data_IF_305816014803
#
_entry.id   IF_305816014803
#
_cell.length_a   1.000
_cell.length_b   1.000
_cell.length_c   1.000
_cell.angle_alpha   90.00
_cell.angle_beta   90.00
_cell.angle_gamma   90.00
#
_symmetry.space_group_name_H-M   'P 1'
#
loop_
_entity.id
_entity.type
_entity.pdbx_description
1 polymer ?
#
# COMPACT_ATOMS: atom_id res chain seq x y z
N UNK A 1 -2.04 1.11 -34.47
CA UNK A 1 -1.16 2.30 -34.20
C UNK A 1 -0.74 1.58 -32.71
N UNK A 2 0.60 1.23 -32.31
CA UNK A 2 1.03 1.31 -31.47
C UNK A 2 1.21 1.72 -29.68
N UNK A 3 0.69 1.32 -29.00
CA UNK A 3 0.66 1.71 -27.68
C UNK A 3 1.97 0.83 -27.15
N UNK A 4 3.05 1.79 -26.84
CA UNK A 4 4.12 1.30 -25.78
C UNK A 4 3.87 1.63 -24.54
N UNK A 5 4.06 0.16 -23.76
CA UNK A 5 3.66 0.22 -21.60
C UNK A 5 5.32 1.36 -21.86
N UNK A 6 5.63 2.28 -20.90
CA UNK A 6 6.76 3.12 -20.42
C UNK A 6 7.99 2.40 -19.92
N UNK A 7 8.99 2.12 -20.94
CA UNK A 7 9.74 1.55 -20.24
C UNK A 7 10.53 1.85 -18.71
N UNK A 8 10.54 0.91 -17.58
CA UNK A 8 11.39 0.89 -16.23
C UNK A 8 12.14 2.37 -16.65
N UNK A 9 13.04 2.61 -17.12
CA UNK A 9 13.75 3.72 -17.39
C UNK A 9 12.82 4.90 -16.71
N UNK A 10 11.56 5.04 -17.79
CA UNK A 10 11.13 6.15 -17.65
C UNK A 10 10.02 6.46 -16.06
N UNK A 11 9.76 4.97 -15.46
CA UNK A 11 9.22 5.35 -14.20
C UNK A 11 10.04 5.27 -13.41
N UNK A 12 11.64 5.41 -13.26
CA UNK A 12 12.25 5.99 -12.24
C UNK A 12 12.92 7.08 -12.93
N UNK A 13 12.64 7.83 -13.92
CA UNK A 13 13.00 9.32 -13.97
C UNK A 13 11.77 9.65 -13.66
N UNK A 14 10.49 9.51 -13.56
CA UNK A 14 9.13 10.09 -13.02
C UNK A 14 9.32 10.34 -11.00
N UNK A 15 10.21 8.93 -10.87
CA UNK A 15 10.14 9.05 -9.25
C UNK A 15 11.28 9.88 -8.65
N UNK A 16 12.11 10.22 -9.56
CA UNK A 16 13.54 11.12 -9.58
C UNK A 16 12.87 12.71 -9.44
N UNK A 17 11.89 12.83 -11.14
CA UNK A 17 11.27 14.08 -10.97
C UNK A 17 10.16 14.77 -9.92
N UNK A 18 9.52 13.75 -9.37
CA UNK A 18 8.80 13.56 -8.14
C UNK A 18 9.51 14.82 -6.62
N UNK A 19 10.52 13.70 -6.47
CA UNK A 19 11.64 14.18 -5.25
C UNK A 19 12.06 15.72 -5.44
N UNK A 20 12.50 16.06 -7.32
CA UNK A 20 12.95 17.82 -7.21
C UNK A 20 11.97 18.38 -7.05
N UNK A 21 10.95 18.55 -7.91
CA UNK A 21 9.49 18.73 -8.15
C UNK A 21 8.73 18.97 -6.16
N UNK A 22 9.24 17.95 -5.52
CA UNK A 22 8.80 18.15 -3.91
C UNK A 22 9.46 19.42 -3.91
N UNK A 23 10.89 19.30 -3.31
CA UNK A 23 12.03 20.37 -3.28
C UNK A 23 12.26 21.61 -3.92
N UNK A 24 11.11 21.82 -4.78
CA UNK A 24 11.01 23.40 -5.40
C UNK A 24 9.58 23.62 -5.19
N UNK A 25 8.66 23.01 -4.55
CA UNK A 25 7.02 23.10 -4.55
C UNK A 25 7.09 23.24 -2.74
N UNK A 26 8.28 23.44 -1.89
CA UNK A 26 8.18 24.27 -0.74
C UNK A 26 8.83 25.64 -0.43
N UNK A 27 9.72 25.98 -1.51
CA UNK A 27 10.30 27.49 -1.42
C UNK A 27 9.36 28.70 -1.36
N UNK A 28 8.09 28.14 -2.40
CA UNK A 28 7.57 29.37 -2.79
C UNK A 28 5.91 29.86 -3.02
N UNK A 29 5.23 28.87 -2.69
CA UNK A 29 3.64 28.68 -2.58
C UNK A 29 2.97 29.38 -1.06
N UNK A 30 2.49 30.92 -1.16
CA UNK A 30 1.85 31.55 -0.27
C UNK A 30 0.48 31.66 -0.37
N UNK A 31 -0.10 31.18 -1.10
CA UNK A 31 -1.61 31.38 -1.41
C UNK A 31 -2.64 29.61 -1.86
N UNK A 32 -3.65 29.98 -1.95
CA UNK A 32 -4.93 28.94 -2.12
C UNK A 32 -4.53 28.59 -3.79
N UNK A 33 -4.11 29.72 -4.22
CA UNK A 33 -4.74 29.89 -5.38
C UNK A 33 -3.05 29.53 -6.42
N UNK A 34 -2.23 29.04 -5.53
CA UNK A 34 -0.70 28.85 -6.48
C UNK A 34 -0.49 26.96 -5.96
N UNK A 35 -1.50 26.94 -5.26
CA UNK A 35 -1.59 25.03 -5.10
C UNK A 35 -2.65 24.59 -5.75
N UNK A 36 -3.50 25.94 -6.27
CA UNK A 36 -4.48 25.48 -7.70
C UNK A 36 -3.41 25.60 -9.15
N UNK A 37 -2.58 25.96 -8.91
CA UNK A 37 -1.97 25.63 -10.33
C UNK A 37 -0.37 24.97 -10.73
N UNK A 38 -0.17 24.38 -8.96
CA UNK A 38 0.85 23.27 -9.04
C UNK A 38 0.19 21.96 -9.14
N UNK A 39 -0.88 21.97 -9.18
CA UNK A 39 -2.32 20.66 -8.91
C UNK A 39 -2.06 20.23 -10.59
N UNK A 40 -2.81 21.65 -11.28
CA UNK A 40 -3.29 21.09 -12.66
C UNK A 40 -1.55 20.93 -13.68
N UNK A 41 -0.08 21.73 -12.89
CA UNK A 41 0.75 21.18 -13.63
C UNK A 41 1.74 19.68 -13.60
N UNK A 42 1.14 19.22 -12.30
CA UNK A 42 1.21 17.37 -11.83
C UNK A 42 1.18 16.63 -12.59
N UNK A 43 -0.77 17.00 -12.75
CA UNK A 43 -1.37 16.11 -13.46
C UNK A 43 -0.93 16.29 -15.44
N UNK A 44 -0.55 17.74 -15.84
CA UNK A 44 -0.28 18.05 -17.34
C UNK A 44 0.95 17.21 -17.45
N UNK A 45 2.29 16.91 -16.31
CA UNK A 45 3.39 16.34 -16.63
C UNK A 45 3.21 14.90 -16.12
N UNK A 46 2.35 14.30 -15.72
CA UNK A 46 2.27 13.17 -15.34
C UNK A 46 2.01 12.14 -16.77
N UNK A 47 1.57 12.98 -17.81
CA UNK A 47 1.18 12.50 -19.05
C UNK A 47 -0.40 11.59 -19.14
N UNK A 48 -1.27 11.65 -18.39
CA UNK A 48 -2.03 10.60 -18.31
C UNK A 48 -3.52 10.91 -18.56
N UNK A 49 -3.39 12.27 -19.25
CA UNK A 49 -4.52 12.64 -19.95
C UNK A 49 -4.68 13.20 -21.53
N UNK A 50 -4.89 12.51 -22.17
CA UNK A 50 -4.55 13.57 -24.25
C UNK A 50 -6.54 13.62 -23.59
N UNK A 51 -7.11 14.44 -23.62
CA UNK A 51 -8.72 15.16 -24.02
C UNK A 51 -8.48 16.55 -23.57
N UNK A 52 -8.54 16.97 -25.44
CA UNK A 52 -8.85 18.74 -25.54
C UNK A 52 -9.33 19.87 -25.14
N UNK A 53 -9.78 19.25 -24.10
CA UNK A 53 -11.31 19.79 -23.78
C UNK A 53 -11.23 19.87 -22.20
N UNK A 54 -9.68 19.50 -20.99
CA UNK A 54 -9.88 20.11 -19.78
C UNK A 54 -9.92 21.08 -19.38
N UNK A 55 -9.54 22.33 -19.86
CA UNK A 55 -9.71 23.51 -19.91
C UNK A 55 -10.86 24.02 -19.61
N UNK A 56 -11.84 23.27 -20.44
CA UNK A 56 -13.28 24.03 -21.09
C UNK A 56 -14.17 23.99 -19.89
N UNK A 57 -13.80 22.49 -19.27
CA UNK A 57 -14.86 21.84 -18.70
C UNK A 57 -14.36 22.58 -16.91
N UNK A 58 -12.94 22.50 -16.35
CA UNK A 58 -12.69 23.29 -15.44
C UNK A 58 -13.31 25.44 -15.53
N UNK A 59 -13.32 25.46 -16.71
CA UNK A 59 -14.05 26.76 -16.97
C UNK A 59 -15.17 27.21 -16.77
N UNK A 60 -16.30 25.61 -17.25
CA UNK A 60 -17.41 25.94 -17.04
C UNK A 60 -17.93 25.74 -15.64
N UNK A 61 -17.55 24.77 -14.91
CA UNK A 61 -17.77 24.58 -13.84
C UNK A 61 -17.79 25.44 -12.80
N UNK A 62 -16.77 26.25 -12.62
CA UNK A 62 -16.18 27.26 -11.69
C UNK A 62 -16.88 28.35 -11.54
N UNK A 63 -18.03 28.88 -12.24
CA UNK A 63 -18.38 30.45 -12.85
C UNK A 63 -19.51 30.96 -11.93
N UNK A 64 -20.29 29.39 -10.96
CA UNK A 64 -21.18 29.62 -9.68
C UNK A 64 -20.55 29.72 -8.67
N UNK A 65 -21.33 31.19 -8.56
CA UNK A 65 -21.39 31.47 -6.75
C UNK A 65 -21.12 31.48 -5.72
N UNK A 66 -21.79 30.09 -5.14
CA UNK A 66 -21.66 29.31 -4.53
C UNK A 66 -21.30 28.08 -4.79
N UNK A 67 -19.72 27.61 -4.64
CA UNK A 67 -18.83 26.56 -4.87
C UNK A 67 -18.49 25.99 -4.03
N UNK A 68 -18.90 24.56 -3.57
CA UNK A 68 -18.72 24.25 -2.53
C UNK A 68 -17.71 23.31 -2.70
N UNK A 69 -16.45 23.19 -2.22
CA UNK A 69 -14.90 22.00 -2.80
C UNK A 69 -15.48 20.62 -2.65
N UNK A 70 -16.34 20.64 -1.85
CA UNK A 70 -16.47 18.97 -1.73
C UNK A 70 -17.38 18.38 -3.53
N UNK A 71 -18.19 18.94 -3.88
CA UNK A 71 -19.22 19.21 -4.87
C UNK A 71 -18.39 18.85 -6.68
N UNK A 72 -17.43 19.54 -6.61
CA UNK A 72 -16.09 19.76 -7.60
C UNK A 72 -15.34 17.91 -7.39
N UNK A 73 -14.81 17.73 -5.88
CA UNK A 73 -14.21 16.77 -5.87
C UNK A 73 -14.82 15.30 -6.05
N UNK A 74 -16.27 15.35 -5.60
CA UNK A 74 -17.31 14.52 -5.35
C UNK A 74 -17.22 14.17 -6.83
N UNK A 75 -17.50 15.24 -7.66
CA UNK A 75 -17.41 14.97 -9.24
C UNK A 75 -16.33 14.18 -10.26
N UNK A 76 -15.13 14.66 -9.64
CA UNK A 76 -14.26 14.22 -10.04
C UNK A 76 -13.50 12.46 -9.97
N UNK A 77 -13.97 12.32 -8.51
CA UNK A 77 -14.06 10.81 -8.12
C UNK A 77 -15.54 9.82 -8.56
N UNK A 78 -16.19 10.67 -9.35
CA UNK A 78 -17.20 9.94 -9.76
C UNK A 78 -16.89 9.72 -10.99
N UNK A 79 -16.58 10.62 -11.66
CA UNK A 79 -15.54 10.03 -12.86
C UNK A 79 -14.48 9.53 -13.20
N UNK A 80 -13.57 9.31 -11.85
CA UNK A 80 -12.65 8.31 -11.76
C UNK A 80 -13.50 6.66 -11.35
N UNK A 81 -14.15 7.00 -10.80
CA UNK A 81 -14.84 5.31 -10.86
C UNK A 81 -15.82 4.69 -11.94
N UNK A 82 -16.17 6.20 -12.69
CA UNK A 82 -17.01 5.59 -13.54
C UNK A 82 -15.85 5.00 -14.89
N UNK A 83 -14.91 5.95 -14.87
CA UNK A 83 -13.66 5.79 -15.82
C UNK A 83 -13.14 3.92 -15.61
N UNK A 84 -13.14 3.96 -14.70
CA UNK A 84 -13.06 2.63 -13.66
C UNK A 84 -14.15 1.57 -14.27
N UNK A 85 -15.46 1.83 -14.36
CA UNK A 85 -16.56 1.01 -15.02
C UNK A 85 -16.69 0.62 -16.38
N UNK A 86 -15.60 1.94 -16.91
CA UNK A 86 -15.76 1.64 -18.48
C UNK A 86 -14.44 0.46 -19.04
N UNK A 87 -13.52 0.53 -17.73
CA UNK A 87 -12.34 -0.33 -18.10
C UNK A 87 -13.09 -1.89 -17.46
N UNK A 88 -13.73 -1.50 -16.71
CA UNK A 88 -14.68 -2.88 -16.49
C UNK A 88 -15.76 -3.58 -17.59
N UNK A 89 -16.15 -2.56 -18.53
CA UNK A 89 -16.97 -2.76 -19.72
C UNK A 89 -16.71 -2.91 -20.53
N UNK A 90 -15.62 -2.70 -20.63
CA UNK A 90 -15.05 -2.58 -22.10
C UNK A 90 -14.47 -4.22 -22.50
N UNK A 91 -15.50 -4.24 -23.60
CA UNK A 91 -15.31 -5.41 -24.13
C UNK A 91 -14.38 -6.38 -24.70
N UNK A 92 -13.60 -7.22 -24.89
CA UNK A 92 -13.00 -8.12 -25.36
C UNK A 92 -11.79 -8.42 -25.40
N UNK A 93 -11.01 -7.45 -24.65
CA UNK A 93 -9.69 -7.78 -24.75
C UNK A 93 -8.82 -7.91 -22.99
N UNK A 94 -9.63 -7.61 -21.71
CA UNK A 94 -8.95 -8.16 -20.63
C UNK A 94 -9.58 -9.61 -20.19
N UNK A 95 -9.94 -10.59 -20.99
CA UNK A 95 -10.97 -11.82 -20.66
C UNK A 95 -9.83 -12.50 -19.70
N UNK A 96 -8.33 -12.34 -19.57
CA UNK A 96 -7.93 -13.18 -19.00
C UNK A 96 -7.50 -12.59 -17.60
N UNK A 97 -8.12 -11.48 -16.97
CA UNK A 97 -7.56 -11.36 -15.47
C UNK A 97 -8.00 -11.60 -14.14
N UNK A 98 -8.13 -12.34 -13.17
CA UNK A 98 -8.58 -12.75 -12.04
C UNK A 98 -9.32 -11.58 -11.52
N UNK A 99 -10.76 -11.81 -11.44
CA UNK A 99 -11.95 -11.02 -11.01
C UNK A 99 -11.53 -10.29 -9.79
N UNK A 100 -10.32 -10.96 -8.79
CA UNK A 100 -10.23 -10.77 -7.38
C UNK A 100 -9.03 -10.05 -7.55
N UNK A 101 -7.74 -9.66 -8.22
CA UNK A 101 -6.98 -8.77 -8.78
C UNK A 101 -7.61 -7.33 -9.18
N UNK A 102 -8.69 -7.55 -10.20
CA UNK A 102 -9.16 -6.65 -10.63
C UNK A 102 -9.97 -5.68 -9.50
N UNK A 103 -10.90 -6.34 -8.69
CA UNK A 103 -11.44 -5.49 -7.48
C UNK A 103 -10.13 -4.89 -6.46
N UNK A 104 -8.87 -6.00 -6.28
CA UNK A 104 -8.14 -5.34 -5.33
C UNK A 104 -7.14 -4.10 -6.05
N UNK A 105 -6.94 -4.04 -7.59
CA UNK A 105 -6.50 -2.81 -8.10
C UNK A 105 -7.37 -1.41 -7.99
N UNK A 106 -9.02 -2.07 -7.56
CA UNK A 106 -9.55 -0.10 -7.85
C UNK A 106 -9.76 -0.01 -6.32
N UNK A 107 -9.56 -1.19 -5.12
CA UNK A 107 -9.26 -0.07 -3.86
C UNK A 107 -8.09 0.13 -3.52
N UNK A 108 -7.05 -0.34 -4.07
CA UNK A 108 -5.68 0.70 -4.39
C UNK A 108 -5.80 1.79 -4.39
N UNK A 109 -6.17 1.87 -5.91
CA UNK A 109 -6.42 3.53 -7.04
C UNK A 109 -7.04 4.25 -5.67
N UNK A 110 -7.92 4.11 -5.56
CA UNK A 110 -8.86 4.51 -4.96
C UNK A 110 -8.31 5.62 -3.77
N UNK A 111 -7.51 4.20 -2.72
CA UNK A 111 -6.73 4.71 -1.90
C UNK A 111 -5.32 5.81 -1.83
N UNK A 112 -4.83 5.42 -2.84
CA UNK A 112 -3.73 6.21 -3.55
C UNK A 112 -3.87 7.37 -4.17
N UNK A 113 -5.30 7.72 -4.39
CA UNK A 113 -5.73 9.11 -4.82
C UNK A 113 -5.90 9.79 -4.11
N UNK A 114 -6.42 9.19 -2.74
CA UNK A 114 -7.04 10.15 -1.53
C UNK A 114 -6.12 10.01 -0.25
N UNK A 115 -5.73 9.07 0.27
CA UNK A 115 -5.32 8.49 0.97
C UNK A 115 -3.62 9.58 1.34
N UNK A 116 -3.03 9.88 0.04
CA UNK A 116 -1.87 10.51 -0.01
C UNK A 116 -2.17 11.99 0.00
N UNK A 117 -3.47 12.35 -0.64
CA UNK A 117 -3.16 13.94 -0.73
C UNK A 117 -3.93 14.07 0.85
N UNK A 118 -4.67 13.37 1.45
CA UNK A 118 -5.16 13.47 3.04
C UNK A 118 -4.11 13.92 3.76
N UNK A 119 -2.81 13.08 3.61
CA UNK A 119 -1.80 12.81 4.19
C UNK A 119 -1.14 14.12 4.06
N UNK A 120 -1.29 14.69 3.27
CA UNK A 120 -0.03 15.99 2.69
C UNK A 120 -0.72 17.30 2.79
N UNK A 121 -1.88 16.51 3.17
CA UNK A 121 -3.26 17.96 3.33
C UNK A 121 -3.18 18.18 4.97
N UNK A 122 -3.10 16.85 5.32
CA UNK A 122 -3.28 17.15 6.87
C UNK A 122 -1.55 17.32 7.40
N UNK A 123 -0.70 16.80 6.94
CA UNK A 123 0.63 17.55 7.29
C UNK A 123 0.91 18.86 7.42
N UNK A 124 0.77 19.57 6.17
CA UNK A 124 0.48 21.39 5.87
C UNK A 124 -0.41 21.74 7.07
N UNK A 125 -1.68 21.36 7.10
CA UNK A 125 -2.63 21.79 8.50
C UNK A 125 -1.88 21.75 10.07
N UNK A 126 -0.91 20.58 10.26
CA UNK A 126 -0.62 20.59 11.22
C UNK A 126 0.73 21.46 11.61
N UNK A 127 1.58 21.65 10.44
CA UNK A 127 2.76 22.45 10.14
C UNK A 127 2.60 24.20 10.17
N UNK A 128 1.30 24.29 9.39
CA UNK A 128 0.94 25.37 9.42
C UNK A 128 0.40 26.58 10.93
N UNK A 129 -0.64 25.69 11.69
CA UNK A 129 -0.71 26.46 12.97
C UNK A 129 0.31 26.14 14.08
N UNK A 130 0.71 27.36 14.48
CA UNK A 130 1.31 26.91 16.01
C UNK A 130 0.63 26.68 17.25
N UNK A 131 -0.57 26.30 16.90
CA UNK A 131 -1.19 25.76 18.31
C UNK A 131 -1.33 24.17 18.42
N UNK A 132 -0.15 23.88 18.75
CA UNK A 132 -0.55 22.92 18.62
C UNK A 132 -0.99 21.73 19.63
N UNK A 133 -2.36 22.17 20.43
CA UNK A 133 -2.72 21.37 21.41
C UNK A 133 -3.79 20.60 21.13
N UNK A 134 -3.61 19.84 22.35
CA UNK A 134 -5.00 18.30 21.67
C UNK A 134 -6.10 18.70 22.36
N UNK A 135 -6.67 20.20 22.92
CA UNK A 135 -8.08 20.63 22.62
C UNK A 135 -8.13 22.13 21.86
N UNK A 136 -6.60 22.31 21.12
CA UNK A 136 -7.24 23.56 20.07
C UNK A 136 -7.99 23.75 19.84
N UNK A 137 -8.95 25.02 19.19
CA UNK A 137 -9.63 24.90 18.74
C UNK A 137 -9.88 25.05 17.13
N UNK A 138 -10.44 24.35 16.42
CA UNK A 138 -10.13 23.38 15.04
C UNK A 138 -9.97 24.88 13.93
N UNK A 139 -8.78 25.18 13.40
CA UNK A 139 -8.49 26.31 12.84
C UNK A 139 -9.32 26.32 11.00
N UNK A 140 -9.37 27.00 10.62
CA UNK A 140 -10.33 27.13 9.11
C UNK A 140 -9.83 25.80 8.09
N UNK A 141 -8.31 26.05 8.11
CA UNK A 141 -7.86 24.84 7.41
C UNK A 141 -7.46 23.51 7.90
N UNK A 142 -7.51 23.17 9.26
CA UNK A 142 -8.26 21.71 9.42
C UNK A 142 -9.40 21.29 9.41
N UNK A 143 -10.30 22.15 9.54
CA UNK A 143 -11.78 22.08 9.61
C UNK A 143 -11.97 21.48 7.64
N UNK A 144 -11.31 22.12 6.84
CA UNK A 144 -11.48 21.81 5.30
C UNK A 144 -10.84 20.54 5.15
N UNK A 145 -9.75 20.07 5.76
CA UNK A 145 -8.92 18.70 5.56
C UNK A 145 -9.43 17.99 6.55
N UNK A 146 -10.38 18.21 7.35
CA UNK A 146 -11.48 17.09 8.26
C UNK A 146 -12.60 16.94 7.18
N UNK A 147 -13.04 17.96 6.53
CA UNK A 147 -14.05 17.60 5.83
C UNK A 147 -13.66 16.94 4.42
N UNK A 148 -12.60 17.35 3.88
CA UNK A 148 -11.81 16.48 2.61
C UNK A 148 -12.01 14.85 3.09
N UNK A 149 -11.27 14.69 4.17
CA UNK A 149 -11.24 13.22 4.81
C UNK A 149 -12.68 12.50 4.85
N UNK A 150 -13.62 13.32 5.24
CA UNK A 150 -14.74 12.89 5.59
C UNK A 150 -15.37 12.34 4.32
N UNK A 151 -14.94 13.33 3.25
CA UNK A 151 -15.85 13.17 1.72
C UNK A 151 -14.90 11.44 1.50
N UNK A 152 -13.84 11.71 1.09
CA UNK A 152 -13.16 10.34 1.07
C UNK A 152 -13.51 9.48 1.66
N UNK A 153 -13.71 9.03 3.05
CA UNK A 153 -13.86 8.49 3.69
C UNK A 153 -15.31 7.16 3.88
N UNK A 154 -16.23 8.46 3.40
CA UNK A 154 -17.78 7.90 2.95
C UNK A 154 -17.35 7.23 1.72
N UNK A 155 -17.24 8.00 0.12
CA UNK A 155 -16.42 7.31 -0.99
C UNK A 155 -15.78 6.03 -0.88
N UNK A 156 -15.17 5.79 0.35
CA UNK A 156 -14.30 4.26 -0.04
C UNK A 156 -15.40 3.77 0.80
N UNK A 157 -16.22 3.87 1.84
CA UNK A 157 -16.47 3.04 2.53
C UNK A 157 -18.20 2.52 1.36
N UNK A 158 -18.71 3.47 0.83
CA UNK A 158 -19.76 3.09 -0.62
C UNK A 158 -18.98 2.25 -1.06
N UNK A 159 -17.69 2.25 -1.55
CA UNK A 159 -17.36 1.24 -2.54
C UNK A 159 -16.99 0.03 -2.13
N UNK A 160 -16.74 -0.07 -0.62
CA UNK A 160 -16.70 -1.45 0.05
C UNK A 160 -17.76 -2.34 0.32
N UNK A 161 -19.04 -1.07 0.57
CA UNK A 161 -20.05 -1.56 0.59
C UNK A 161 -21.01 -2.12 -0.39
N UNK A 162 -20.42 -1.85 -1.18
CA UNK A 162 -21.06 -1.81 -3.02
C UNK A 162 -20.16 -3.31 -3.61
N UNK A 163 -19.33 -3.30 -3.52
CA UNK A 163 -18.49 -3.70 -4.09
C UNK A 163 -17.82 -5.05 -3.56
N UNK A 164 -17.58 -5.22 -2.16
CA UNK A 164 -16.60 -5.92 -1.61
C UNK A 164 -17.57 -6.05 -0.13
N UNK A 165 -19.01 -6.44 0.17
CA UNK A 165 -19.69 -6.01 1.57
C UNK A 165 -18.76 -7.31 2.42
N UNK A 166 -18.44 -8.19 1.96
CA UNK A 166 -17.68 -9.41 2.21
C UNK A 166 -16.13 -8.59 3.17
N UNK A 167 -15.87 -8.04 3.33
CA UNK A 167 -14.44 -6.84 3.99
C UNK A 167 -14.94 -6.14 5.32
N UNK A 168 -15.88 -6.64 5.68
CA UNK A 168 -16.73 -6.41 7.31
C UNK A 168 -15.30 -5.57 8.01
N UNK A 169 -14.60 -5.96 8.38
CA UNK A 169 -13.04 -4.88 9.21
C UNK A 169 -12.74 -4.03 7.99
N UNK A 170 -12.74 -3.81 7.17
CA UNK A 170 -12.72 -2.45 6.39
C UNK A 170 -13.34 -1.69 6.36
N UNK A 171 -14.71 -2.07 6.28
CA UNK A 171 -16.29 -1.79 6.53
C UNK A 171 -16.15 -0.79 7.95
N UNK A 172 -16.29 -1.61 9.14
CA UNK A 172 -16.38 -1.32 10.31
C UNK A 172 -14.81 -0.20 10.45
N UNK A 173 -13.39 -0.30 9.98
CA UNK A 173 -12.58 0.30 10.39
C UNK A 173 -13.10 1.58 9.69
N UNK A 174 -13.59 2.18 8.36
CA UNK A 174 -14.24 3.19 7.46
C UNK A 174 -15.10 4.12 8.69
N UNK A 175 -16.01 3.15 9.17
CA UNK A 175 -17.20 3.98 10.30
C UNK A 175 -16.81 3.85 11.47
N UNK A 176 -15.67 3.61 11.76
CA UNK A 176 -15.58 4.12 13.41
C UNK A 176 -14.20 5.31 12.74
N UNK A 177 -13.59 5.52 11.82
CA UNK A 177 -12.78 6.44 11.55
C UNK A 177 -13.64 7.95 10.97
N UNK A 178 -14.72 7.28 10.33
CA UNK A 178 -15.80 8.68 10.01
C UNK A 178 -16.53 9.24 11.08
N UNK A 179 -16.31 8.23 11.87
CA UNK A 179 -17.61 8.60 13.41
C UNK A 179 -16.44 9.67 14.33
N UNK A 180 -14.82 9.27 14.38
CA UNK A 180 -14.04 10.08 14.72
C UNK A 180 -13.60 11.47 14.37
N UNK A 181 -13.50 11.63 12.87
CA UNK A 181 -13.64 13.00 12.11
C UNK A 181 -14.81 13.62 11.98
N UNK A 182 -15.86 13.42 11.90
CA UNK A 182 -17.15 14.18 12.09
C UNK A 182 -17.55 14.77 13.43
N UNK A 183 -17.21 13.88 14.26
CA UNK A 183 -17.59 14.26 15.59
C UNK A 183 -16.91 15.33 16.16
N UNK A 184 -15.34 15.14 15.80
CA UNK A 184 -13.97 16.59 15.92
C UNK A 184 -14.77 17.52 15.00
N UNK A 185 -15.42 17.36 13.44
CA UNK A 185 -15.45 18.27 13.23
C UNK A 185 -17.08 19.12 13.23
N UNK A 186 -17.81 18.34 13.90
CA UNK A 186 -19.05 19.07 13.77
C UNK A 186 -19.88 19.19 15.12
N UNK A 187 -19.55 18.39 15.76
CA UNK A 187 -20.17 18.17 17.26
C UNK A 187 -18.98 18.89 17.80
N UNK A 188 -17.48 19.01 18.14
CA UNK A 188 -16.94 19.64 19.30
C UNK A 188 -16.29 20.85 18.75
N UNK A 189 -15.56 21.00 17.61
CA UNK A 189 -15.04 22.15 17.11
C UNK A 189 -13.61 22.19 17.88
N UNK A 190 -13.44 21.40 18.40
CA UNK A 190 -11.71 21.21 18.73
C UNK A 190 -11.40 20.20 19.17
N UNK A 191 -10.18 19.33 19.06
CA UNK A 191 -8.98 19.06 18.76
C UNK A 191 -8.55 18.34 17.81
N UNK A 192 -9.15 19.23 16.64
CA UNK A 192 -8.38 18.34 15.53
C UNK A 192 -6.92 18.40 15.29
N UNK A 193 -5.76 19.30 15.71
CA UNK A 193 -4.93 18.66 15.88
C UNK A 193 -4.45 17.23 16.08
N UNK A 194 -5.23 16.82 17.12
CA UNK A 194 -5.14 15.14 17.41
C UNK A 194 -5.42 14.02 16.23
N UNK A 195 -6.61 14.49 16.16
CA UNK A 195 -7.25 13.53 14.78
C UNK A 195 -6.61 13.48 13.46
N UNK A 196 -5.81 14.84 12.95
CA UNK A 196 -5.59 15.13 12.08
C UNK A 196 -4.02 14.41 11.97
N UNK A 197 -3.57 14.40 13.55
CA UNK A 197 -1.74 13.85 13.70
C UNK A 197 -2.11 12.06 13.06
N UNK A 198 -3.39 12.03 13.89
CA UNK A 198 -3.42 10.45 13.31
C UNK A 198 -4.05 10.31 12.44
N UNK A 199 -4.77 10.97 11.58
CA UNK A 199 -4.88 10.80 10.29
C UNK A 199 -3.70 10.56 8.91
N UNK A 200 -3.27 11.33 9.89
CA UNK A 200 -1.55 11.66 8.74
C UNK A 200 -0.87 10.35 8.96
N UNK A 201 -0.72 10.05 10.64
CA UNK A 201 0.23 8.99 10.72
C UNK A 201 -0.45 7.47 10.39
N UNK A 202 -2.20 7.63 10.06
CA UNK A 202 -2.45 6.52 9.34
C UNK A 202 -2.26 6.60 7.43
N UNK A 203 -2.45 7.74 6.99
CA UNK A 203 -2.14 7.92 5.71
C UNK A 203 -0.68 7.62 5.09
N UNK A 204 0.20 7.86 6.08
CA UNK A 204 1.96 8.03 5.70
C UNK A 204 2.31 6.80 4.56
N UNK A 205 1.92 5.86 5.40
CA UNK A 205 2.28 4.22 5.25
C UNK A 205 0.86 3.63 3.97
N UNK A 206 0.38 4.32 3.26
CA UNK A 206 -0.98 3.85 2.71
C UNK A 206 -0.20 3.65 1.01
N UNK A 207 0.12 5.01 0.39
CA UNK A 207 0.75 4.62 -1.01
C UNK A 207 1.94 3.50 -0.94
N UNK A 208 2.75 2.91 0.50
CA UNK A 208 3.54 1.94 0.07
C UNK A 208 2.60 0.63 0.47
N UNK A 209 1.77 0.71 1.24
CA UNK A 209 0.88 -0.56 1.68
C UNK A 209 0.30 -0.73 0.27
N UNK A 210 -0.44 0.16 -0.85
CA UNK A 210 -1.06 0.09 -1.99
C UNK A 210 -0.12 -0.62 -2.62
N UNK A 211 1.37 -0.39 -2.72
CA UNK A 211 2.11 -0.74 -3.72
C UNK A 211 1.90 -2.29 -3.52
N UNK A 212 2.50 -2.60 -2.00
CA UNK A 212 2.71 -3.58 -1.78
C UNK A 212 1.75 -4.90 -2.06
N UNK A 213 0.19 -4.43 -1.84
CA UNK A 213 -0.91 -5.13 -1.88
C UNK A 213 -0.91 -5.49 -3.27
N UNK A 214 -0.90 -4.33 -4.42
CA UNK A 214 -0.81 -4.71 -5.65
C UNK A 214 -0.08 -5.52 -6.23
N UNK A 215 1.65 -5.38 -5.74
CA UNK A 215 2.28 -6.42 -6.19
C UNK A 215 2.72 -8.00 -5.68
N UNK A 216 1.75 -7.86 -4.23
CA UNK A 216 1.31 -9.36 -3.68
C UNK A 216 0.04 -10.09 -4.76
N UNK A 217 -0.88 -9.23 -5.15
CA UNK A 217 -1.76 -9.71 -5.79
C UNK A 217 -1.70 -10.44 -7.64
N UNK A 218 -0.22 -9.38 -7.51
CA UNK A 218 0.28 -9.79 -9.26
C UNK A 218 1.76 -10.78 -9.01
N UNK A 219 2.27 -11.38 -7.94
CA UNK A 219 3.78 -11.88 -7.49
C UNK A 219 3.16 -13.11 -8.46
N UNK A 220 2.48 -13.77 -8.77
CA UNK A 220 2.40 -15.51 -9.30
C UNK A 220 2.62 -15.07 -10.39
N UNK A 221 1.84 -14.25 -11.30
CA UNK A 221 1.58 -14.17 -12.48
C UNK A 221 2.95 -13.18 -13.50
N UNK A 222 3.49 -12.10 -12.43
CA UNK A 222 4.57 -11.43 -13.32
C UNK A 222 6.07 -11.34 -11.94
N UNK A 223 6.81 -11.78 -12.76
CA UNK A 223 8.45 -11.69 -12.05
C UNK A 223 8.78 -10.43 -11.66
N UNK A 224 8.89 -9.24 -12.18
CA UNK A 224 8.67 -7.77 -11.68
C UNK A 224 7.76 -7.77 -10.52
N UNK A 225 6.36 -8.44 -10.48
CA UNK A 225 5.66 -7.76 -9.55
C UNK A 225 6.19 -8.51 -8.06
N UNK A 226 6.49 -9.99 -8.20
CA UNK A 226 7.08 -10.68 -7.56
C UNK A 226 8.74 -9.72 -7.04
N UNK A 227 9.03 -9.36 -7.56
CA UNK A 227 10.78 -8.65 -6.97
C UNK A 227 10.23 -7.30 -5.91
N UNK A 228 9.29 -6.80 -6.70
CA UNK A 228 8.63 -5.26 -5.87
C UNK A 228 8.40 -5.68 -4.54
N UNK A 229 7.53 -6.63 -4.37
CA UNK A 229 6.60 -7.73 -3.16
C UNK A 229 7.89 -8.01 -2.43
N UNK A 230 9.05 -8.69 -2.85
CA UNK A 230 9.68 -9.07 -1.93
C UNK A 230 10.92 -8.43 -2.00
N UNK A 231 11.31 -7.40 -2.53
CA UNK A 231 11.85 -6.13 -2.04
C UNK A 231 11.48 -5.31 -1.85
N UNK A 232 9.89 -5.17 -1.11
CA UNK A 232 9.10 -3.77 -0.51
C UNK A 232 8.83 -4.26 0.77
N UNK A 233 8.46 -5.59 0.96
CA UNK A 233 7.65 -6.02 2.13
C UNK A 233 9.09 -5.87 3.16
N UNK A 234 10.05 -6.25 3.41
CA UNK A 234 10.86 -5.79 5.01
C UNK A 234 10.86 -4.39 5.05
N UNK A 235 11.25 -3.35 4.28
CA UNK A 235 10.89 -2.08 4.83
C UNK A 235 9.71 -1.64 5.30
N UNK A 236 8.89 -2.07 4.12
CA UNK A 236 7.35 -1.24 4.73
C UNK A 236 6.76 -2.15 6.08
N UNK A 237 7.40 -3.50 6.56
CA UNK A 237 7.11 -3.84 7.56
C UNK A 237 7.74 -2.87 8.99
N UNK A 238 8.87 -2.62 8.54
CA UNK A 238 9.48 -1.70 9.65
C UNK A 238 9.23 -0.39 9.96
N UNK A 239 8.88 0.51 8.49
CA UNK A 239 8.14 1.57 8.67
C UNK A 239 6.76 1.18 9.02
N UNK A 240 6.02 0.20 8.85
CA UNK A 240 5.07 0.41 9.31
C UNK A 240 5.10 0.29 10.87
N UNK A 241 5.45 -0.39 11.20
CA UNK A 241 6.09 -1.10 12.70
C UNK A 241 6.09 0.09 13.53
N UNK A 242 7.36 1.09 13.12
CA UNK A 242 7.60 2.40 13.61
C UNK A 242 6.29 3.17 13.90
N UNK A 243 5.60 3.08 12.43
CA UNK A 243 4.44 4.26 13.09
C UNK A 243 3.21 4.07 13.43
N UNK A 244 2.79 2.89 13.12
CA UNK A 244 1.40 2.14 13.57
C UNK A 244 1.74 1.72 15.19
N UNK A 245 3.25 0.90 15.10
CA UNK A 245 3.06 0.29 16.39
C UNK A 245 3.78 0.69 17.60
N UNK A 246 4.54 2.25 17.23
CA UNK A 246 5.61 3.26 17.99
C UNK A 246 4.90 4.03 18.51
N UNK A 247 4.98 5.08 17.21
CA UNK A 247 4.69 6.42 17.24
C UNK A 247 2.98 6.75 17.58
N UNK A 248 2.11 6.03 16.85
CA UNK A 248 0.67 6.01 16.69
C UNK A 248 -0.07 5.79 18.40
N UNK A 249 0.77 4.83 19.00
CA UNK A 249 0.70 4.34 19.90
C UNK A 249 0.93 5.47 21.18
N UNK A 250 2.52 5.99 21.26
CA UNK A 250 2.90 7.22 22.39
C UNK A 250 1.94 8.31 21.87
N UNK A 251 1.71 8.56 20.67
CA UNK A 251 0.80 9.98 20.43
C UNK A 251 -0.68 10.06 21.00
N UNK A 252 -1.12 8.87 20.89
CA UNK A 252 -2.59 8.20 21.77
C UNK A 252 -2.36 8.43 23.13
N UNK A 253 -1.39 8.07 23.70
CA UNK A 253 -1.10 7.97 25.16
C UNK A 253 -0.99 9.37 25.95
N UNK A 254 -0.52 10.09 24.97
CA UNK A 254 -0.13 11.53 25.59
C UNK A 254 -1.40 12.33 25.42
N UNK A 255 -2.02 12.11 24.29
CA UNK A 255 -3.42 12.64 23.87
C UNK A 255 -4.47 12.17 25.20
N UNK A 256 -4.38 10.98 25.51
CA UNK A 256 -5.16 10.53 26.78
C UNK A 256 -4.68 11.10 27.89
N UNK A 257 -3.72 11.21 28.57
CA UNK A 257 -3.12 11.61 29.80
C UNK A 257 -3.72 13.11 29.33
N UNK A 258 -3.70 13.98 28.52
CA UNK A 258 -4.05 15.13 28.45
C UNK A 258 -5.57 15.17 28.42
N UNK A 259 -6.25 14.41 28.21
CA UNK A 259 -7.94 14.75 28.02
C UNK A 259 -7.91 14.48 29.81
N UNK A 260 -7.69 12.74 30.98
CA UNK A 260 -7.64 12.79 31.45
C UNK A 260 -7.13 13.44 32.80
N UNK A 261 -5.94 14.64 32.70
CA UNK A 261 -5.96 15.69 33.35
C UNK A 261 -7.04 16.84 33.50
N UNK A 262 -8.37 16.49 32.65
CA UNK A 262 -8.91 17.88 33.22
C UNK A 262 -8.72 19.46 32.36
N UNK A 263 -7.85 19.73 31.69
CA UNK A 263 -7.25 20.47 30.93
C UNK A 263 -7.93 20.61 29.73
N UNK A 264 -8.62 20.09 29.28
CA UNK A 264 -10.02 20.00 28.16
C UNK A 264 -11.36 19.79 28.61
N UNK A 265 -11.01 20.32 29.81
CA UNK A 265 -12.80 20.44 30.53
C UNK A 265 -13.80 21.64 29.71
N UNK A 266 -14.86 21.27 29.60
CA UNK A 266 -15.36 22.62 28.80
C UNK A 266 -15.19 22.58 27.11
N UNK A 267 -14.71 22.15 27.09
CA UNK A 267 -14.05 22.43 25.65
C UNK A 267 -14.04 20.94 24.69
N UNK A 268 -14.25 19.97 25.08
CA UNK A 268 -14.43 18.42 24.57
C UNK A 268 -14.87 17.79 25.49
N UNK A 269 -16.39 17.33 25.67
CA UNK A 269 -17.30 16.28 26.25
C UNK A 269 -16.15 14.77 26.19
N UNK A 270 -16.61 14.23 27.74
CA UNK A 270 -15.87 13.65 28.32
C UNK A 270 -16.09 12.49 27.34
N UNK A 271 -17.39 12.15 27.12
CA UNK A 271 -17.55 10.95 26.20
C UNK A 271 -17.54 10.80 24.66
N UNK A 272 -16.94 12.09 23.91
CA UNK A 272 -16.17 12.20 23.00
C UNK A 272 -15.15 11.73 22.95
N UNK A 273 -13.67 12.61 23.78
CA UNK A 273 -12.61 11.82 23.58
C UNK A 273 -12.00 10.64 24.11
N UNK A 274 -13.30 10.00 25.43
CA UNK A 274 -13.13 8.46 25.62
C UNK A 274 -13.41 7.90 24.48
N UNK A 275 -14.38 7.75 23.47
CA UNK A 275 -14.78 7.25 22.45
C UNK A 275 -13.88 7.12 21.63
N UNK A 276 -13.45 7.80 20.81
CA UNK A 276 -12.12 8.64 20.15
C UNK A 276 -11.28 7.70 20.13
N UNK A 277 -11.20 7.43 21.90
CA UNK A 277 -9.37 6.95 22.69
C UNK A 277 -9.79 5.07 21.92
N UNK A 278 -11.32 4.96 22.64
CA UNK A 278 -11.33 3.33 22.48
C UNK A 278 -11.24 2.86 20.62
N UNK A 279 -12.00 3.80 20.00
CA UNK A 279 -11.85 3.60 18.81
C UNK A 279 -10.33 3.33 18.00
N UNK A 280 -9.50 4.25 18.14
CA UNK A 280 -8.22 4.62 17.89
C UNK A 280 -7.58 3.63 18.62
N UNK A 281 -7.41 3.38 20.22
CA UNK A 281 -7.01 1.85 20.71
C UNK A 281 -7.29 1.08 19.97
N UNK A 282 -8.31 1.03 19.27
CA UNK A 282 -8.96 -1.06 18.65
C UNK A 282 -8.50 -0.85 17.39
N UNK A 283 -8.22 0.11 16.33
CA UNK A 283 -7.23 0.11 15.23
C UNK A 283 -5.84 0.24 15.51
N UNK A 284 -5.33 0.32 16.12
CA UNK A 284 -4.44 0.39 16.76
C UNK A 284 -3.61 -0.64 16.98
N UNK A 285 -4.34 -1.12 17.66
CA UNK A 285 -4.18 -3.10 18.18
C UNK A 285 -4.36 -4.03 16.96
N UNK A 286 -5.43 -3.98 16.09
CA UNK A 286 -5.67 -4.71 14.88
C UNK A 286 -4.74 -4.65 14.22
N UNK A 287 -4.17 -3.03 13.68
CA UNK A 287 -2.68 -2.97 13.02
C UNK A 287 -1.30 -3.84 13.22
N UNK A 288 -0.99 -3.80 14.95
CA UNK A 288 -0.23 -4.35 14.99
C UNK A 288 -0.33 -5.78 15.20
N UNK A 289 -1.42 -6.21 15.08
CA UNK A 289 -1.64 -7.47 15.29
C UNK A 289 -1.39 -8.24 13.64
N UNK A 290 -2.44 -7.14 12.71
CA UNK A 290 -2.21 -7.71 11.33
C UNK A 290 -0.56 -7.52 10.59
N UNK A 291 0.41 -6.69 11.46
CA UNK A 291 1.80 -6.24 11.05
C UNK A 291 2.53 -7.49 11.49
N UNK A 292 2.04 -8.18 13.30
CA UNK A 292 2.96 -9.31 13.66
C UNK A 292 2.56 -10.70 12.71
N UNK A 293 1.31 -10.65 12.01
CA UNK A 293 1.15 -11.96 11.21
C UNK A 293 1.79 -11.73 9.89
N UNK A 294 2.63 -10.84 9.49
CA UNK A 294 3.31 -10.74 8.38
C UNK A 294 4.48 -10.82 8.02
N UNK A 295 4.95 -10.17 9.92
CA UNK A 295 6.67 -10.53 10.29
C UNK A 295 6.70 -12.32 10.38
N UNK A 296 5.62 -12.72 11.08
CA UNK A 296 5.73 -14.57 11.23
C UNK A 296 5.93 -14.86 10.18
N UNK A 297 4.68 -14.44 9.03
CA UNK A 297 5.17 -15.34 8.04
C UNK A 297 6.25 -15.28 7.05
N UNK A 298 6.60 -13.94 6.47
CA UNK A 298 8.02 -13.52 6.16
C UNK A 298 9.32 -14.61 6.55
N UNK A 299 9.37 -14.53 8.13
CA UNK A 299 10.18 -15.10 8.95
C UNK A 299 10.41 -16.60 8.62
N UNK A 300 9.01 -17.30 8.59
CA UNK A 300 8.81 -18.30 8.31
C UNK A 300 8.78 -19.36 7.39
N UNK A 301 8.59 -18.41 6.69
CA UNK A 301 8.60 -18.64 4.89
C UNK A 301 10.58 -18.28 4.43
N UNK A 302 10.95 -17.74 5.04
CA UNK A 302 12.66 -17.27 4.67
C UNK A 302 13.27 -18.54 5.65
N UNK A 303 12.90 -19.09 6.85
CA UNK A 303 13.47 -19.94 7.50
C UNK A 303 13.24 -21.14 7.12
N UNK A 304 12.09 -21.39 6.69
CA UNK A 304 12.12 -22.45 5.70
C UNK A 304 12.55 -23.26 4.37
N UNK A 305 12.71 -21.88 3.50
CA UNK A 305 13.14 -21.82 2.66
C UNK A 305 15.23 -22.33 3.17
N UNK A 306 15.38 -21.44 4.13
CA UNK A 306 17.36 -21.70 4.46
C UNK A 306 17.57 -23.41 4.94
N UNK A 307 16.65 -23.68 5.92
CA UNK A 307 16.24 -24.84 6.29
C UNK A 307 16.64 -25.88 5.25
N UNK A 308 15.60 -26.17 4.42
CA UNK A 308 15.71 -26.81 3.13
C UNK A 308 16.92 -26.65 2.50
N UNK A 309 16.88 -25.61 1.85
CA UNK A 309 18.61 -25.36 1.53
C UNK A 309 19.35 -26.33 1.87
N UNK A 310 19.69 -25.79 3.44
CA UNK A 310 20.53 -26.48 4.10
C UNK A 310 20.87 -28.18 4.27
N UNK A 311 19.48 -28.64 4.51
CA UNK A 311 19.50 -30.00 3.94
C UNK A 311 19.65 -30.79 2.60
N UNK A 312 18.99 -30.31 1.61
CA UNK A 312 19.80 -30.77 0.32
C UNK A 312 21.48 -30.40 0.57
N UNK A 313 21.91 -29.39 0.78
CA UNK A 313 23.37 -29.38 0.84
C UNK A 313 24.04 -30.60 1.55
N UNK A 314 23.67 -30.69 3.03
CA UNK A 314 24.18 -32.02 3.52
C UNK A 314 23.67 -33.39 3.21
N UNK A 315 22.92 -33.58 2.07
CA UNK A 315 22.69 -34.84 1.45
C UNK A 315 23.31 -34.59 0.18
N UNK A 316 23.82 -33.49 -0.24
CA UNK A 316 24.73 -33.84 -1.73
C UNK A 316 26.20 -34.21 -0.73
N UNK A 317 26.65 -33.25 0.25
CA UNK A 317 27.78 -33.48 1.08
C UNK A 317 27.72 -34.95 1.05
N UNK A 318 26.61 -35.44 1.81
CA UNK A 318 27.17 -37.29 2.41
C UNK A 318 27.32 -38.14 1.08
N UNK A 319 26.74 -37.98 0.31
CA UNK A 319 26.84 -38.76 -0.78
C UNK A 319 28.29 -38.32 -1.90
N UNK A 320 28.83 -36.93 -1.49
CA UNK A 320 29.98 -36.48 -2.28
C UNK A 320 29.21 -36.20 -3.57
N UNK A 321 28.10 -35.93 -4.18
CA UNK A 321 27.86 -35.05 -4.86
C UNK A 321 28.18 -33.57 -5.08
N UNK A 322 28.27 -32.68 -5.97
CA UNK A 322 28.26 -31.07 -6.26
C UNK A 322 26.48 -31.10 -5.96
N UNK A 323 26.42 -30.18 -5.41
CA UNK A 323 24.58 -29.95 -5.04
C UNK A 323 23.97 -29.46 -6.27
N UNK A 324 24.76 -29.08 -7.26
CA UNK A 324 23.81 -28.58 -8.80
C UNK A 324 23.86 -29.84 -9.02
N UNK A 325 24.45 -30.59 -9.27
CA UNK A 325 24.83 -32.11 -9.99
C UNK A 325 23.88 -33.01 -9.07
N UNK A 326 23.33 -33.02 -7.56
CA UNK A 326 22.49 -33.48 -7.27
C UNK A 326 20.85 -32.74 -7.75
N UNK A 327 21.00 -31.78 -7.76
CA UNK A 327 19.67 -31.01 -8.45
C UNK A 327 19.15 -31.56 -9.55
N UNK A 328 20.32 -31.32 -10.78
CA UNK A 328 19.77 -31.54 -12.08
C UNK A 328 19.70 -32.88 -12.44
N UNK A 329 20.41 -33.84 -11.70
CA UNK A 329 20.00 -35.57 -11.76
C UNK A 329 18.66 -35.91 -11.30
N UNK A 330 18.70 -35.09 -10.25
CA UNK A 330 16.77 -35.16 -9.91
C UNK A 330 15.56 -34.88 -10.58
N UNK A 331 15.96 -33.48 -10.99
CA UNK A 331 15.28 -33.29 -12.15
C UNK A 331 15.28 -33.74 -13.40
N UNK A 332 16.19 -34.45 -14.10
CA UNK A 332 16.45 -35.25 -15.35
C UNK A 332 15.61 -37.03 -15.25
N UNK A 333 15.65 -37.01 -13.52
CA UNK A 333 14.90 -38.42 -13.81
C UNK A 333 13.56 -38.61 -13.70
N UNK A 334 12.84 -37.54 -13.79
CA UNK A 334 11.40 -37.31 -13.63
C UNK A 334 10.64 -37.24 -15.19
N UNK A 335 9.89 -38.59 -15.51
CA UNK A 335 9.46 -39.00 -16.58
C UNK A 335 8.89 -38.08 -17.57
N UNK A 336 8.34 -36.88 -17.06
CA UNK A 336 7.62 -36.04 -17.72
C UNK A 336 8.48 -34.87 -17.86
N UNK A 337 9.86 -34.43 -17.78
CA UNK A 337 10.80 -33.84 -17.99
C UNK A 337 11.50 -34.37 -19.54
N UNK A 338 11.21 -33.53 -20.40
CA UNK A 338 11.71 -33.83 -21.70
C UNK A 338 13.57 -33.24 -21.51
N UNK A 339 13.85 -31.92 -21.58
CA UNK A 339 14.58 -30.87 -21.53
C UNK A 339 14.94 -30.32 -20.12
N UNK A 340 16.42 -29.95 -19.43
CA UNK A 340 16.26 -29.10 -18.20
C UNK A 340 17.03 -27.62 -18.60
N UNK A 341 16.18 -26.86 -18.51
CA UNK A 341 16.71 -25.28 -18.96
C UNK A 341 17.79 -25.09 -17.74
N UNK A 342 18.98 -24.55 -17.85
CA UNK A 342 19.85 -24.26 -16.52
C UNK A 342 20.38 -22.48 -17.61
N UNK A 343 21.00 -21.95 -16.38
CA UNK A 343 21.99 -20.53 -16.51
C UNK A 343 23.34 -20.91 -15.93
N UNK A 344 24.11 -20.30 -16.74
CA UNK A 344 25.56 -20.71 -16.40
C UNK A 344 26.42 -19.33 -16.77
N UNK A 345 27.24 -18.84 -15.79
CA UNK A 345 27.79 -17.12 -16.31
C UNK A 345 29.67 -17.65 -16.14
N UNK A 346 29.85 -18.58 -15.80
CA UNK A 346 31.08 -19.10 -15.95
C UNK A 346 31.20 -20.61 -16.39
N UNK A 347 32.58 -20.85 -16.86
CA UNK A 347 32.56 -22.12 -17.21
C UNK A 347 32.55 -23.73 -16.33
N UNK A 348 33.33 -22.87 -15.59
CA UNK A 348 32.86 -24.53 -14.51
C UNK A 348 31.71 -24.64 -14.49
N UNK A 349 30.92 -24.12 -14.05
CA UNK A 349 29.23 -24.04 -13.66
C UNK A 349 28.90 -25.32 -15.37
N UNK A 350 28.98 -24.75 -15.87
CA UNK A 350 28.69 -25.58 -17.43
C UNK A 350 29.46 -26.91 -17.04
N UNK A 351 30.42 -27.15 -17.28
CA UNK A 351 31.08 -28.24 -16.26
C UNK A 351 29.98 -29.24 -15.35
N UNK A 352 29.72 -29.08 -14.30
CA UNK A 352 29.23 -29.53 -13.13
C UNK A 352 28.30 -30.06 -14.08
N UNK A 353 27.04 -29.37 -14.29
CA UNK A 353 25.70 -29.84 -15.16
C UNK A 353 26.31 -30.64 -16.32
N UNK A 354 26.97 -30.74 -16.88
CA UNK A 354 27.47 -31.91 -17.82
C UNK A 354 27.79 -33.21 -17.07
N UNK A 355 28.68 -33.08 -15.89
CA UNK A 355 28.83 -34.11 -15.38
C UNK A 355 27.61 -34.67 -14.71
N UNK A 356 26.48 -34.00 -14.28
CA UNK A 356 25.18 -34.08 -13.58
C UNK A 356 24.09 -35.25 -14.37
N UNK A 357 24.49 -35.04 -15.63
CA UNK A 357 23.86 -35.86 -16.72
C UNK A 357 24.23 -37.32 -16.79
N UNK A 358 25.66 -37.58 -15.86
CA UNK A 358 26.20 -38.79 -15.88
C UNK A 358 25.59 -39.89 -14.65
N UNK A 359 24.87 -39.04 -13.54
CA UNK A 359 24.23 -39.09 -12.37
C UNK A 359 23.55 -40.14 -12.44
N UNK A 360 23.34 -41.06 -11.72
CA UNK A 360 21.96 -41.96 -11.61
C UNK A 360 22.20 -41.73 -10.00
N UNK A 361 20.69 -40.97 -9.44
CA UNK A 361 20.58 -41.31 -7.92
C UNK A 361 20.00 -42.48 -7.58
N UNK A 362 20.39 -42.77 -6.52
CA UNK A 362 19.97 -43.90 -5.78
C UNK A 362 18.80 -43.92 -5.06
N UNK A 363 18.22 -45.26 -5.12
CA UNK A 363 16.75 -45.29 -4.22
C UNK A 363 16.60 -44.70 -2.74
N UNK A 364 17.97 -44.51 -2.26
CA UNK A 364 18.37 -43.81 -0.70
C UNK A 364 18.65 -42.34 -0.86
N UNK A 365 19.14 -42.19 -2.17
CA UNK A 365 19.11 -40.29 -2.02
C UNK A 365 18.10 -39.74 -2.47
N UNK A 366 16.68 -40.72 -3.25
CA UNK A 366 15.86 -40.23 -3.68
C UNK A 366 14.61 -40.22 -2.29
N UNK A 367 14.91 -40.87 -1.89
CA UNK A 367 13.74 -41.36 -0.44
C UNK A 367 14.52 -39.92 0.67
N UNK A 368 16.09 -39.95 0.85
CA UNK A 368 16.58 -38.47 1.90
C UNK A 368 15.73 -37.20 0.90
N UNK A 369 16.03 -37.23 -0.17
CA UNK A 369 15.19 -35.62 -1.36
C UNK A 369 13.85 -35.69 -0.83
N UNK A 370 13.22 -36.77 -0.63
CA UNK A 370 11.89 -36.90 -0.81
C UNK A 370 10.65 -36.77 0.72
N UNK A 371 11.67 -37.17 2.10
CA UNK A 371 11.80 -36.84 3.24
C UNK A 371 12.06 -35.11 3.78
N UNK A 372 12.81 -34.75 2.58
CA UNK A 372 13.41 -33.51 2.85
C UNK A 372 12.08 -32.68 2.32
N UNK A 373 11.79 -32.57 1.02
CA UNK A 373 10.43 -32.05 0.71
C UNK A 373 9.25 -32.31 1.16
N UNK A 374 8.78 -33.45 1.71
CA UNK A 374 7.48 -33.84 2.77
C UNK A 374 7.34 -32.41 3.87
N UNK A 375 9.02 -32.35 4.45
CA UNK A 375 8.56 -31.58 5.74
C UNK A 375 8.79 -29.96 5.15
N UNK A 376 9.31 -29.32 4.18
CA UNK A 376 9.26 -28.25 3.54
C UNK A 376 8.49 -28.27 1.86
N UNK A 377 7.16 -28.48 1.80
CA UNK A 377 6.31 -28.61 0.82
C UNK A 377 6.07 -27.48 -0.47
N UNK A 378 7.05 -26.54 -1.43
CA UNK A 378 7.00 -26.11 -2.13
C UNK A 378 7.48 -24.64 -1.09
N UNK A 379 8.16 -24.47 -0.79
CA UNK A 379 8.88 -22.46 -0.21
C UNK A 379 8.96 -21.99 -0.81
N UNK A 380 9.39 -22.29 -2.57
CA UNK A 380 9.80 -21.13 -3.58
C UNK A 380 8.50 -21.62 -4.74
N UNK A 381 7.22 -21.21 -4.51
CA UNK A 381 6.24 -22.04 -5.54
C UNK A 381 6.15 -20.92 -7.51
#
# INVERSE_FOLDING_TARGET
>A
MHLLLPTPEVLSLKLVQFSEVCSHLLDGASSSHDYQKILCSFVRESGMIILDNFEESCSYTFRTKYFDPILAWVHEIFVGIILEEQFISGKEKCSGINPKIRTEFSSCLISLFHGTPAAILGAIAIFSDANRGFAASNTPFQKTDLDYSIAYFVTDLLHYVVFIPGDVLFIAHHLATLFVIVTCRYVVSHGAFSVVVLLVLAEVTSACQNTWTLAGACRLENRFAARVYDALSPPFYVVYTVVRGFVGPYFVFRMVLFYASGLASGLVPTWVWVSWAVVVFSAIGVSILWVYSRWVELIGERTATKLEQKEYLDVAKTYGLHPVSLAIAFVLRHPLVASVVFGATKSWQLQEVLNACKIKLTSEVIEEINKIHSRFPNPCP
#
